data_IF_619326240366
#
_entry.id   IF_619326240366
#
_cell.length_a   1.000
_cell.length_b   1.000
_cell.length_c   1.000
_cell.angle_alpha   90.00
_cell.angle_beta   90.00
_cell.angle_gamma   90.00
#
_symmetry.space_group_name_H-M   'P 1'
#
loop_
_entity.id
_entity.type
_entity.pdbx_description
1 polymer ?
#
# COMPACT_ATOMS: atom_id res chain seq x y z
N UNK A 1 15.98 -8.61 -6.23
CA UNK A 1 15.37 -7.80 -7.23
C UNK A 1 14.35 -6.97 -6.70
N UNK A 2 14.61 -5.48 -6.08
CA UNK A 2 13.12 -4.71 -5.27
C UNK A 2 12.12 -4.46 -6.48
N UNK A 3 10.97 -4.19 -5.98
CA UNK A 3 9.66 -3.36 -6.77
C UNK A 3 9.11 -2.66 -5.73
N UNK A 4 8.51 -1.97 -6.05
CA UNK A 4 7.96 -0.91 -5.85
C UNK A 4 5.97 -0.68 -6.76
N UNK A 5 5.22 -1.26 -5.96
CA UNK A 5 4.63 -1.97 -6.78
C UNK A 5 2.98 -0.75 -6.20
N UNK A 6 2.43 -0.09 -6.67
CA UNK A 6 1.01 0.42 -6.20
C UNK A 6 -0.15 -0.29 -7.79
N UNK A 7 -1.25 0.31 -6.87
CA UNK A 7 -2.68 -0.07 -7.75
C UNK A 7 -3.87 1.05 -8.28
N UNK A 8 -3.89 1.35 -9.65
CA UNK A 8 -4.50 2.70 -10.34
C UNK A 8 -5.84 2.19 -10.62
N UNK A 9 -6.76 1.67 -9.98
CA UNK A 9 -8.02 1.90 -10.79
C UNK A 9 -9.27 2.57 -10.66
N UNK A 10 -9.96 2.25 -11.90
CA UNK A 10 -11.22 3.46 -12.21
C UNK A 10 -10.60 4.71 -12.47
N UNK A 11 -11.68 5.72 -11.78
CA UNK A 11 -11.57 7.09 -11.66
C UNK A 11 -11.12 7.80 -10.00
N UNK A 12 -11.00 7.04 -8.88
CA UNK A 12 -10.89 7.32 -7.85
C UNK A 12 -9.63 8.13 -7.85
N UNK A 13 -8.66 8.07 -8.38
CA UNK A 13 -7.70 8.76 -8.20
C UNK A 13 -7.18 9.43 -9.53
N UNK A 14 -6.51 9.98 -10.01
CA UNK A 14 -5.73 10.49 -11.65
C UNK A 14 -4.14 10.01 -11.26
N UNK A 15 -3.78 9.81 -12.64
CA UNK A 15 -3.05 9.47 -13.30
C UNK A 15 -1.84 10.14 -12.49
N UNK A 16 -2.02 11.68 -12.19
CA UNK A 16 -1.42 12.10 -11.12
C UNK A 16 -0.78 11.87 -10.11
N UNK A 17 -1.48 10.99 -9.43
CA UNK A 17 -1.21 10.38 -8.16
C UNK A 17 0.03 9.45 -8.49
N UNK A 18 0.08 8.57 -9.22
CA UNK A 18 0.70 7.58 -9.80
C UNK A 18 2.19 8.08 -10.20
N UNK A 19 2.12 9.71 -10.67
CA UNK A 19 3.80 10.37 -11.11
C UNK A 19 3.74 10.91 -9.71
N UNK A 20 3.12 11.56 -8.53
CA UNK A 20 3.40 11.61 -7.50
C UNK A 20 4.06 10.94 -6.50
N UNK A 21 3.53 9.69 -6.28
CA UNK A 21 3.94 8.37 -5.75
C UNK A 21 5.52 7.92 -6.71
N UNK A 22 5.29 8.15 -7.47
CA UNK A 22 6.80 8.05 -8.20
C UNK A 22 8.11 8.40 -8.17
N UNK A 23 7.74 9.87 -7.75
CA UNK A 23 8.72 11.01 -7.57
C UNK A 23 9.21 10.91 -6.36
N UNK A 24 7.98 10.98 -5.36
CA UNK A 24 8.27 10.40 -4.36
C UNK A 24 8.99 9.28 -3.61
N UNK A 25 8.74 7.90 -4.60
CA UNK A 25 9.78 7.20 -4.22
C UNK A 25 11.15 6.98 -4.85
N UNK A 26 11.31 7.71 -5.84
CA UNK A 26 12.40 8.44 -6.74
C UNK A 26 13.81 8.92 -5.96
N UNK A 27 12.88 9.74 -4.78
CA UNK A 27 13.51 11.13 -3.95
C UNK A 27 14.18 10.54 -2.40
N UNK A 28 13.38 9.26 -1.78
CA UNK A 28 13.34 8.35 -0.29
C UNK A 28 13.75 7.25 -0.55
N UNK A 29 14.55 6.54 -1.53
CA UNK A 29 15.15 5.90 -1.93
C UNK A 29 16.76 5.70 -2.40
N UNK A 30 17.25 4.75 -1.81
CA UNK A 30 18.76 4.19 -2.34
C UNK A 30 18.65 3.11 -3.27
N UNK A 31 17.66 2.25 -2.86
CA UNK A 31 17.64 1.23 -3.52
C UNK A 31 17.35 1.41 -4.66
N UNK A 32 18.21 0.01 -5.86
CA UNK A 32 17.69 0.07 -7.37
C UNK A 32 16.73 -0.27 -7.00
N UNK A 33 15.57 -0.01 -7.19
CA UNK A 33 14.34 -0.11 -7.26
C UNK A 33 13.13 -0.33 -8.66
N UNK A 34 12.58 -1.38 -9.14
CA UNK A 34 11.56 -1.47 -10.35
C UNK A 34 10.29 -0.53 -9.53
N UNK A 35 9.62 0.49 -10.37
CA UNK A 35 8.03 1.52 -9.82
C UNK A 35 7.07 0.47 -11.42
N UNK A 36 6.19 -0.14 -10.79
CA UNK A 36 5.29 -0.50 -11.06
C UNK A 36 3.95 -0.10 -10.80
N UNK A 37 2.80 -0.02 -11.78
CA UNK A 37 1.79 0.40 -11.26
C UNK A 37 0.57 -0.73 -12.47
N UNK A 38 0.04 -1.33 -11.51
CA UNK A 38 -0.96 -2.05 -12.20
C UNK A 38 -2.53 -1.31 -12.68
N UNK A 39 -2.68 -1.32 -13.67
CA UNK A 39 -3.49 -0.61 -14.20
C UNK A 39 -5.07 -0.85 -14.90
N UNK A 40 -6.38 -0.24 -15.38
CA UNK A 40 -7.30 -0.61 -15.65
C UNK A 40 -7.10 0.74 -17.13
N UNK A 41 -6.02 1.69 -16.87
CA UNK A 41 -6.29 3.29 -17.83
C UNK A 41 -4.81 2.63 -18.93
N UNK A 42 -5.53 2.34 -20.07
CA UNK A 42 -4.79 1.75 -20.76
C UNK A 42 -3.98 2.49 -21.42
N UNK A 43 -4.27 3.89 -21.16
CA UNK A 43 -3.66 5.04 -21.99
C UNK A 43 -1.70 5.33 -21.04
N UNK A 44 -2.44 5.20 -19.98
CA UNK A 44 -1.55 5.60 -18.73
C UNK A 44 -0.13 5.56 -18.60
N UNK A 45 0.66 4.88 -19.91
CA UNK A 45 2.17 4.70 -20.45
C UNK A 45 2.61 5.85 -20.85
N UNK A 46 1.51 6.58 -21.76
CA UNK A 46 1.50 7.97 -21.91
C UNK A 46 1.22 9.07 -21.37
N UNK A 47 0.88 9.03 -20.40
CA UNK A 47 0.45 9.88 -19.15
C UNK A 47 1.45 10.16 -17.83
N UNK A 48 2.09 8.89 -17.92
CA UNK A 48 3.68 9.32 -16.79
C UNK A 48 4.73 9.21 -17.37
N UNK A 49 5.69 10.42 -16.39
CA UNK A 49 7.05 10.28 -16.93
C UNK A 49 7.93 9.80 -16.51
N UNK A 50 9.15 9.31 -16.95
CA UNK A 50 10.36 8.32 -16.44
C UNK A 50 10.10 7.01 -16.21
N UNK A 51 10.70 6.38 -15.16
CA UNK A 51 11.06 4.36 -15.90
C UNK A 51 9.85 3.85 -14.85
N UNK A 52 8.79 4.10 -15.60
CA UNK A 52 7.73 3.21 -14.95
C UNK A 52 7.26 2.12 -15.59
N UNK A 53 6.85 1.09 -14.97
CA UNK A 53 6.35 -0.17 -15.59
C UNK A 53 5.00 0.19 -15.63
N UNK A 54 4.01 -0.27 -17.11
CA UNK A 54 2.81 0.21 -16.86
C UNK A 54 2.38 -1.29 -17.07
N UNK A 55 1.69 -1.88 -16.12
CA UNK A 55 0.64 -3.20 -16.47
C UNK A 55 -0.55 -3.11 -16.01
N UNK A 56 -1.24 -4.43 -17.05
CA UNK A 56 -2.28 -4.52 -16.90
C UNK A 56 -2.50 -5.92 -15.24
N UNK A 57 -3.89 -5.38 -15.10
CA UNK A 57 -4.26 -6.69 -14.01
C UNK A 57 -4.39 -7.90 -14.75
N UNK A 58 -4.13 -9.00 -14.40
CA UNK A 58 -4.02 -10.44 -14.55
C UNK A 58 -5.21 -10.74 -15.12
N UNK A 59 -6.25 -10.31 -14.12
CA UNK A 59 -7.88 -10.60 -14.32
C UNK A 59 -8.78 -9.50 -14.34
N UNK A 60 -9.82 -9.77 -15.24
CA UNK A 60 -10.62 -8.10 -15.53
C UNK A 60 -12.12 -8.44 -14.36
N UNK A 61 -11.87 -9.48 -14.07
CA UNK A 61 -13.32 -9.46 -12.75
C UNK A 61 -13.61 -8.88 -11.71
N UNK A 62 -12.14 -8.34 -11.33
CA UNK A 62 -12.56 -7.46 -9.99
C UNK A 62 -12.00 -6.24 -10.32
N UNK A 63 -13.01 -5.41 -9.14
CA UNK A 63 -13.68 -4.27 -8.80
C UNK A 63 -12.95 -3.31 -7.56
N UNK A 64 -12.39 -2.22 -7.76
CA UNK A 64 -11.94 -1.22 -6.77
C UNK A 64 -10.82 -2.00 -6.19
N UNK A 65 -10.77 -1.97 -4.82
CA UNK A 65 -9.92 -2.41 -3.64
C UNK A 65 -9.41 -3.98 -3.80
N UNK A 66 -10.52 -4.72 -4.72
CA UNK A 66 -10.20 -5.68 -4.86
C UNK A 66 -9.11 -6.41 -6.03
N UNK A 67 -8.58 -5.43 -6.64
CA UNK A 67 -7.79 -5.48 -7.48
C UNK A 67 -5.82 -5.40 -6.85
N UNK A 68 -6.32 -4.85 -5.41
CA UNK A 68 -4.57 -5.48 -4.75
C UNK A 68 -4.85 -6.84 -4.47
N UNK A 69 -5.57 -7.62 -4.25
CA UNK A 69 -5.17 -9.06 -4.04
C UNK A 69 -4.18 -9.62 -5.57
N UNK A 70 -4.82 -8.95 -6.67
CA UNK A 70 -3.93 -9.77 -7.61
C UNK A 70 -2.28 -9.76 -7.70
N UNK A 71 -2.05 -8.61 -7.13
CA UNK A 71 -0.45 -8.27 -6.99
C UNK A 71 0.06 -10.13 -6.27
N UNK A 72 -0.96 -11.06 -5.57
CA UNK A 72 0.06 -11.94 -5.21
C UNK A 72 -0.66 -12.71 -6.17
N UNK A 73 -0.91 -13.04 -7.21
CA UNK A 73 -1.13 -13.91 -8.06
C UNK A 73 0.52 -14.63 -8.80
N UNK A 74 0.47 -15.43 -8.86
CA UNK A 74 1.60 -15.61 -10.47
C UNK A 74 1.61 -15.02 -11.64
N UNK A 75 0.84 -14.42 -12.31
CA UNK A 75 0.54 -13.95 -12.81
C UNK A 75 0.86 -12.51 -13.11
N UNK A 76 0.85 -12.21 -12.04
CA UNK A 76 1.44 -10.68 -11.81
C UNK A 76 2.88 -10.53 -12.00
N UNK A 77 3.74 -11.66 -12.27
CA UNK A 77 5.11 -11.74 -12.77
C UNK A 77 5.97 -10.59 -11.56
N UNK A 78 5.76 -10.61 -10.45
CA UNK A 78 6.62 -10.12 -9.19
C UNK A 78 8.23 -10.99 -9.02
N UNK A 79 8.65 -10.59 -9.32
CA UNK A 79 9.96 -11.62 -8.64
C UNK A 79 11.06 -10.58 -8.08
N UNK A 80 11.11 -11.57 -6.93
CA UNK A 80 11.80 -10.89 -5.54
C UNK A 80 11.33 -10.52 -4.37
N UNK A 81 11.88 -8.74 -4.05
CA UNK A 81 11.10 -8.47 -2.90
C UNK A 81 9.77 -7.13 -3.77
N UNK A 82 8.63 -7.35 -2.69
CA UNK A 82 7.94 -6.39 -3.32
C UNK A 82 7.24 -5.19 -2.35
N UNK A 83 7.36 -4.54 -2.22
CA UNK A 83 6.94 -3.23 -1.62
C UNK A 83 5.55 -2.58 -1.98
N UNK A 84 4.47 -2.38 -1.16
CA UNK A 84 3.28 -2.14 -2.40
C UNK A 84 3.07 -0.52 -0.76
N UNK A 85 2.49 0.40 -1.74
CA UNK A 85 1.72 1.34 -1.18
C UNK A 85 0.61 2.15 -2.00
N UNK A 86 -0.26 2.20 -1.25
CA UNK A 86 -1.56 3.01 -2.09
C UNK A 86 -1.34 4.34 -2.12
N UNK A 87 -1.77 5.01 -3.46
CA UNK A 87 -1.54 6.29 -3.66
C UNK A 87 -2.12 7.40 -3.10
N UNK A 88 -2.67 7.27 -2.02
CA UNK A 88 -3.22 8.28 -1.35
C UNK A 88 -2.31 8.47 0.62
N UNK A 89 -0.57 7.99 -0.36
CA UNK A 89 0.15 8.07 0.89
C UNK A 89 1.07 9.19 0.22
N UNK A 90 1.97 9.67 1.47
CA UNK A 90 2.99 10.66 1.48
C UNK A 90 3.97 10.57 2.12
N UNK A 91 5.07 9.86 1.26
CA UNK A 91 6.39 9.68 1.32
C UNK A 91 7.49 11.15 1.61
N UNK A 92 7.70 10.87 3.30
CA UNK A 92 8.21 11.89 4.00
C UNK A 92 9.54 11.84 4.38
N UNK A 93 9.88 10.43 4.35
CA UNK A 93 11.69 10.18 4.53
C UNK A 93 12.15 8.89 3.62
N UNK A 94 13.28 8.47 3.90
CA UNK A 94 13.66 7.32 3.09
C UNK A 94 12.93 5.75 3.93
N UNK A 95 12.65 5.07 2.39
CA UNK A 95 12.05 4.16 2.61
C UNK A 95 12.48 2.71 3.01
N UNK A 96 13.62 2.28 2.70
CA UNK A 96 14.50 1.82 2.28
C UNK A 96 14.59 0.38 3.44
N UNK A 97 14.09 1.13 4.42
CA UNK A 97 14.22 0.02 5.48
C UNK A 97 12.52 -1.03 5.50
N UNK A 98 11.34 -0.41 4.72
CA UNK A 98 10.60 -1.11 4.65
C UNK A 98 11.11 -2.68 3.57
N UNK A 99 11.47 -2.15 2.35
CA UNK A 99 12.42 -3.47 1.78
C UNK A 99 13.02 -4.17 2.56
N UNK A 100 14.18 -3.98 3.60
CA UNK A 100 15.17 -4.66 4.15
C UNK A 100 14.32 -5.22 5.60
N UNK A 101 13.03 -5.06 5.38
CA UNK A 101 12.19 -5.34 7.15
C UNK A 101 12.02 -6.94 7.06
N UNK A 102 12.52 -7.96 7.94
CA UNK A 102 11.57 -9.04 8.10
C UNK A 102 12.58 -9.80 6.80
N UNK A 103 12.41 -11.27 7.20
CA UNK A 103 12.95 -12.50 6.15
C UNK A 103 12.54 -12.27 4.58
N UNK A 104 13.02 -12.96 4.04
CA UNK A 104 12.82 -12.99 2.84
C UNK A 104 11.87 -13.68 1.71
N UNK A 105 11.49 -14.37 3.09
CA UNK A 105 10.12 -15.13 2.90
C UNK A 105 9.00 -14.85 4.14
N UNK A 106 9.23 -13.58 4.19
CA UNK A 106 7.72 -13.02 5.14
C UNK A 106 7.21 -12.14 4.34
N UNK A 107 5.69 -12.11 5.11
CA UNK A 107 4.59 -11.10 4.75
C UNK A 107 5.05 -9.71 5.95
N UNK A 108 5.19 -8.68 5.54
CA UNK A 108 5.36 -7.78 6.37
C UNK A 108 3.90 -6.70 6.11
N UNK A 109 3.40 -6.00 6.87
CA UNK A 109 2.31 -5.35 6.84
C UNK A 109 2.44 -4.26 8.06
N UNK A 110 1.46 -3.20 7.92
CA UNK A 110 1.49 -1.88 9.45
C UNK A 110 0.38 -2.28 9.86
N UNK A 111 0.09 -2.19 11.54
CA UNK A 111 -0.53 -2.16 12.10
C UNK A 111 -1.63 -1.16 11.46
N UNK A 112 -2.92 -1.49 11.57
CA UNK A 112 -4.08 -0.59 11.94
C UNK A 112 -3.76 0.35 12.67
N UNK A 113 -4.72 1.66 12.12
CA UNK A 113 -4.08 2.91 13.40
C UNK A 113 -5.15 3.29 14.32
N UNK A 114 -6.25 2.08 14.19
CA UNK A 114 -7.24 1.99 15.10
C UNK A 114 -6.59 0.50 16.11
N UNK A 115 -5.91 0.82 17.14
CA UNK A 115 -5.06 -0.29 17.84
C UNK A 115 -6.32 -1.33 18.04
N UNK A 116 -7.65 -0.71 18.43
CA UNK A 116 -9.06 -1.60 18.91
C UNK A 116 -9.08 -2.47 17.83
N UNK A 117 -8.93 -2.84 16.86
CA UNK A 117 -9.32 -3.74 15.71
C UNK A 117 -8.47 -4.70 15.66
N UNK A 118 -8.52 -6.05 15.33
CA UNK A 118 -7.31 -7.23 15.07
C UNK A 118 -6.99 -7.10 13.47
N UNK A 119 -7.66 -6.03 12.75
CA UNK A 119 -7.66 -6.15 11.30
C UNK A 119 -6.18 -5.17 10.95
N UNK A 120 -5.00 -5.51 10.33
CA UNK A 120 -4.21 -5.07 9.55
C UNK A 120 -4.46 -3.87 8.91
N UNK A 121 -3.54 -2.94 8.31
CA UNK A 121 -3.98 -1.76 7.41
C UNK A 121 -3.45 -2.34 6.40
N UNK A 122 -3.69 -2.36 5.40
CA UNK A 122 -3.37 -2.68 3.84
C UNK A 122 -2.85 -1.76 2.76
N UNK A 123 -2.63 -0.44 3.27
CA UNK A 123 -1.67 0.91 2.62
C UNK A 123 -0.30 0.18 2.36
N UNK A 124 0.07 -0.32 3.41
CA UNK A 124 1.68 -0.64 3.58
C UNK A 124 1.53 -2.31 3.59
N UNK A 125 2.42 -2.65 2.37
CA UNK A 125 3.31 -4.29 3.06
C UNK A 125 4.03 -4.53 1.95
N UNK A 126 4.99 -5.35 2.16
CA UNK A 126 5.78 -6.03 1.82
C UNK A 126 5.80 -7.86 1.83
N UNK A 127 6.02 -8.33 0.85
CA UNK A 127 5.79 -9.71 0.10
C UNK A 127 6.93 -10.41 -0.78
N UNK A 128 7.15 -11.78 -0.27
CA UNK A 128 7.50 -12.13 -1.88
C UNK A 128 6.73 -12.83 -2.55
N UNK A 129 6.58 -13.19 -3.96
CA UNK A 129 5.71 -13.31 -4.56
C UNK A 129 4.98 -14.92 -3.84
N UNK A 130 6.53 -15.78 -4.10
CA UNK A 130 5.66 -16.85 -3.65
C UNK A 130 5.32 -17.12 -2.38
N UNK A 131 5.80 -16.38 -1.39
CA UNK A 131 5.22 -16.63 -0.72
C UNK A 131 4.07 -16.19 -0.04
N UNK A 132 3.33 -14.91 -0.82
CA UNK A 132 2.05 -14.25 -1.01
C UNK A 132 1.22 -15.12 -1.99
N UNK A 133 1.76 -16.16 -2.60
CA UNK A 133 0.81 -16.70 -3.55
C UNK A 133 -0.10 -17.57 -2.76
N UNK A 134 0.64 -18.43 -1.78
CA UNK A 134 0.42 -19.32 -0.85
C UNK A 134 -0.50 -19.09 0.24
N UNK A 135 -0.02 -17.98 0.82
CA UNK A 135 -0.74 -17.51 2.02
C UNK A 135 -1.92 -16.71 1.73
N UNK A 136 -2.08 -16.06 0.33
CA UNK A 136 -3.23 -15.17 0.33
C UNK A 136 -3.81 -15.55 -0.91
N UNK A 137 -3.09 -15.63 -2.38
CA UNK A 137 -3.98 -15.79 -3.07
C UNK A 137 -4.37 -16.72 -3.84
N UNK A 138 -3.86 -18.03 -3.54
CA UNK A 138 -4.37 -19.87 -3.41
C UNK A 138 -5.61 -19.46 -2.74
N UNK A 139 -5.91 -19.35 -1.09
CA UNK A 139 -6.59 -19.78 -0.19
C UNK A 139 -8.00 -18.48 -0.56
N UNK A 140 -7.74 -17.41 -1.43
CA UNK A 140 -8.26 -16.61 -2.08
C UNK A 140 -9.14 -16.85 -3.09
N UNK A 141 -8.74 -17.81 -3.61
CA UNK A 141 -9.01 -18.36 -4.95
C UNK A 141 -10.28 -19.53 -4.36
N UNK A 142 -9.74 -20.29 -3.84
CA UNK A 142 -10.13 -21.25 -3.03
C UNK A 142 -11.91 -21.02 -2.33
N UNK A 143 -12.06 -20.28 -1.70
CA UNK A 143 -12.69 -19.39 -0.48
C UNK A 143 -13.59 -17.93 -1.62
N UNK A 144 -13.04 -17.53 -2.62
CA UNK A 144 -13.57 -16.40 -2.86
C UNK A 144 -14.80 -15.68 -2.85
N UNK A 145 -15.69 -16.58 -2.92
CA UNK A 145 -17.19 -16.50 -2.50
C UNK A 145 -17.36 -16.06 -1.30
N UNK A 146 -17.16 -16.60 -0.56
CA UNK A 146 -16.98 -16.31 1.24
C UNK A 146 -16.12 -15.04 1.60
N UNK A 147 -14.48 -14.89 0.86
CA UNK A 147 -14.40 -14.02 1.25
C UNK A 147 -14.48 -12.70 1.04
N UNK A 148 -14.99 -12.32 -0.34
CA UNK A 148 -15.87 -11.26 -1.22
C UNK A 148 -16.91 -10.66 -0.17
N UNK A 149 -17.43 -11.38 0.88
CA UNK A 149 -18.33 -10.74 1.88
C UNK A 149 -17.49 -9.96 3.05
N UNK A 150 -16.73 -9.77 3.11
CA UNK A 150 -16.03 -9.19 4.21
C UNK A 150 -15.71 -8.03 3.31
N UNK A 151 -15.55 -6.55 4.37
CA UNK A 151 -15.80 -5.39 3.94
C UNK A 151 -14.39 -4.75 3.06
N UNK A 152 -13.72 -5.11 2.62
CA UNK A 152 -12.41 -5.04 1.62
C UNK A 152 -11.43 -6.02 2.02
N UNK A 153 -10.30 -5.78 1.23
CA UNK A 153 -9.24 -6.55 0.64
C UNK A 153 -8.41 -6.67 2.00
N UNK A 154 -8.40 -5.15 3.01
CA UNK A 154 -7.96 -5.06 3.86
C UNK A 154 -8.51 -6.05 5.09
N UNK A 155 -9.82 -6.31 5.33
CA UNK A 155 -9.88 -7.53 6.11
C UNK A 155 -9.75 -8.89 5.61
N UNK A 156 -10.02 -9.64 4.54
CA UNK A 156 -8.84 -10.52 3.88
C UNK A 156 -7.97 -10.79 3.73
N UNK A 157 -6.90 -9.70 3.30
CA UNK A 157 -5.48 -10.15 4.02
C UNK A 157 -5.01 -10.03 5.37
N UNK A 158 -5.96 -9.18 5.83
CA UNK A 158 -5.46 -9.67 7.53
C UNK A 158 -6.09 -11.06 8.30
N UNK A 159 -7.51 -11.72 7.62
CA UNK A 159 -7.83 -12.55 7.88
C UNK A 159 -7.31 -14.30 7.49
N UNK A 160 -6.17 -13.58 6.31
CA UNK A 160 -5.73 -14.83 5.61
C UNK A 160 -3.91 -14.90 6.48
N UNK A 161 -3.52 -13.64 6.48
CA UNK A 161 -2.35 -13.79 7.27
C UNK A 161 -2.27 -13.79 8.51
N UNK A 162 -3.02 -13.69 9.50
CA UNK A 162 -3.01 -13.01 10.87
C UNK A 162 -2.67 -14.90 11.47
N UNK A 163 -2.90 -15.67 11.57
CA UNK A 163 -2.40 -17.08 11.66
C UNK A 163 -0.98 -17.39 11.22
N UNK A 164 -0.28 -16.58 10.47
CA UNK A 164 1.03 -17.11 9.91
C UNK A 164 1.86 -16.80 10.77
N UNK A 165 3.12 -17.53 10.48
CA UNK A 165 4.37 -17.93 11.23
C UNK A 165 5.50 -16.91 10.53
N UNK A 166 4.85 -16.11 9.22
CA UNK A 166 5.71 -15.88 8.29
C UNK A 166 5.30 -14.40 8.16
N UNK A 167 4.11 -14.02 8.91
CA UNK A 167 4.07 -12.44 9.20
C UNK A 167 4.88 -12.18 9.79
N UNK A 168 4.82 -10.40 9.53
CA UNK A 168 5.69 -9.39 10.63
C UNK A 168 4.89 -8.35 10.61
N UNK A 169 5.50 -7.46 11.37
CA UNK A 169 4.86 -5.90 11.75
C UNK A 169 5.80 -4.92 11.55
N UNK A 170 5.50 -4.18 10.19
CA UNK A 170 6.10 -2.70 10.72
C UNK A 170 7.05 -2.11 12.16
N UNK A 171 7.36 -1.42 12.33
CA UNK A 171 7.59 -0.90 13.51
C UNK A 171 6.32 0.02 13.32
N UNK A 172 5.69 0.43 14.38
CA UNK A 172 4.69 1.64 14.63
C UNK A 172 4.95 3.13 13.87
N UNK A 173 6.66 3.01 14.83
CA UNK A 173 7.27 4.01 14.16
C UNK A 173 7.20 4.89 12.41
N UNK A 174 7.16 3.75 11.64
CA UNK A 174 7.60 4.11 10.18
C UNK A 174 6.03 4.45 9.94
N UNK A 175 4.87 5.19 10.42
CA UNK A 175 4.15 5.31 9.49
C UNK A 175 3.24 5.91 10.46
N UNK A 176 2.11 6.87 10.16
CA UNK A 176 1.10 7.30 10.62
C UNK A 176 -0.16 7.42 10.14
N UNK A 177 -1.49 7.79 10.80
CA UNK A 177 -2.70 8.46 9.81
C UNK A 177 -2.14 9.92 9.88
N UNK A 178 -2.31 10.51 8.68
CA UNK A 178 -2.54 12.10 8.94
C UNK A 178 -3.72 12.56 9.10
N UNK A 179 -4.90 12.25 9.43
CA UNK A 179 -6.08 12.63 10.56
C UNK A 179 -6.02 11.84 11.40
N UNK A 180 -5.68 11.28 11.70
CA UNK A 180 -5.46 10.55 13.59
C UNK A 180 -4.19 10.69 14.30
N UNK A 181 -3.30 11.90 13.70
CA UNK A 181 -1.90 12.25 13.90
C UNK A 181 -1.07 10.92 14.53
N UNK A 182 -1.73 10.30 15.28
CA UNK A 182 -0.82 9.62 16.17
C UNK A 182 -1.53 7.94 16.38
N UNK A 183 -0.59 7.29 16.41
CA UNK A 183 -1.08 5.65 16.85
C UNK A 183 -1.21 5.26 18.36
N UNK A 184 -0.54 6.13 18.82
CA UNK A 184 -0.75 5.88 20.51
C UNK A 184 -1.70 6.56 21.48
N UNK A 185 -3.13 7.35 20.24
CA UNK A 185 -3.93 7.40 20.76
C UNK A 185 -5.29 5.97 20.29
N UNK A 186 -5.43 5.31 20.61
CA UNK A 186 -6.38 4.21 19.91
C UNK A 186 -7.60 4.49 20.35
N UNK A 187 -8.20 6.07 20.62
CA UNK A 187 -9.64 6.10 20.94
C UNK A 187 -9.66 7.53 20.08
N UNK A 188 -10.23 7.15 18.39
CA UNK A 188 -10.63 8.27 17.72
C UNK A 188 -11.46 8.94 17.94
N UNK A 189 -12.17 10.02 17.62
CA UNK A 189 -13.45 10.73 17.39
C UNK A 189 -13.23 11.52 16.22
N UNK A 190 -13.74 11.93 15.12
CA UNK A 190 -13.63 12.76 14.29
C UNK A 190 -13.37 14.12 14.56
N UNK A 191 -13.52 14.64 15.87
CA UNK A 191 -13.26 16.07 16.67
C UNK A 191 -11.70 15.42 17.29
N UNK A 192 -11.23 14.54 17.22
CA UNK A 192 -9.69 14.20 17.59
C UNK A 192 -8.63 14.84 16.61
N UNK A 193 -9.39 14.54 15.40
CA UNK A 193 -8.51 14.40 13.83
C UNK A 193 -7.34 15.82 14.27
N UNK A 194 -6.40 15.37 14.17
CA UNK A 194 -5.62 16.77 14.33
C UNK A 194 -4.69 16.55 12.76
N UNK A 195 -4.18 17.73 12.00
CA UNK A 195 -3.68 17.82 10.35
C UNK A 195 -2.05 18.19 10.81
N UNK A 196 -1.20 18.02 11.85
CA UNK A 196 -0.16 17.99 12.04
C UNK A 196 0.69 17.21 11.79
N UNK A 197 2.41 17.07 11.73
CA UNK A 197 2.79 16.06 11.44
C UNK A 197 3.08 14.65 12.33
N UNK A 198 2.86 13.59 12.40
CA UNK A 198 3.18 12.74 12.90
C UNK A 198 4.02 12.24 13.02
N UNK A 199 4.91 11.40 13.83
CA UNK A 199 6.28 10.90 13.80
C UNK A 199 6.04 9.45 13.11
N UNK A 200 6.41 9.33 11.58
CA UNK A 200 7.23 8.64 10.56
C UNK A 200 7.90 8.82 9.42
N UNK A 201 8.26 7.82 8.44
CA UNK A 201 8.58 7.95 7.47
C UNK A 201 7.02 8.05 6.48
N UNK A 202 6.34 7.68 6.46
CA UNK A 202 5.16 7.81 5.63
C UNK A 202 3.94 8.30 6.48
N UNK A 203 3.18 9.20 6.01
CA UNK A 203 1.61 9.61 6.05
C UNK A 203 0.93 8.66 5.25
N UNK A 204 -0.19 8.37 6.02
CA UNK A 204 -1.41 7.38 5.23
C UNK A 204 -2.47 7.97 5.66
N UNK A 205 -3.00 8.76 4.20
CA UNK A 205 -4.71 9.70 4.22
C UNK A 205 -5.68 8.65 4.54
N UNK A 206 -6.04 7.38 4.09
CA UNK A 206 -7.21 6.42 3.72
C UNK A 206 -8.58 7.31 3.69
N UNK A 207 -8.64 7.78 2.67
CA UNK A 207 -10.19 8.51 2.70
C UNK A 207 -9.52 10.17 2.83
N UNK A 208 -11.07 10.97 2.78
CA UNK A 208 -10.71 11.99 2.46
C UNK A 208 -10.40 12.55 4.01
N UNK A 209 -9.77 14.11 3.86
CA UNK A 209 -8.98 14.66 3.14
C UNK A 209 -7.73 13.57 2.04
N UNK A 210 -7.60 14.36 0.80
CA UNK A 210 -6.67 13.73 0.36
C UNK A 210 -5.55 14.32 0.05
N UNK A 211 -4.15 13.88 -0.05
CA UNK A 211 -2.98 14.75 -0.29
C UNK A 211 -3.35 15.99 -1.07
N UNK A 212 -4.34 15.94 -1.98
CA UNK A 212 -4.47 17.11 -2.90
C UNK A 212 -4.59 18.24 -2.04
N UNK A 213 -5.79 17.61 -1.08
CA UNK A 213 -6.79 19.04 -0.60
C UNK A 213 -5.73 19.38 1.17
N UNK A 214 -4.82 18.67 1.45
CA UNK A 214 -3.93 19.19 2.37
C UNK A 214 -3.58 20.62 2.71
N UNK A 215 -3.81 21.44 2.88
CA UNK A 215 -3.09 22.92 3.94
C UNK A 215 -1.62 22.57 4.43
N UNK A 216 -1.24 21.25 4.86
CA UNK A 216 -0.11 21.40 5.64
C UNK A 216 0.76 21.65 4.93
N UNK A 217 2.15 22.33 4.97
CA UNK A 217 3.47 23.15 4.09
C UNK A 217 3.88 21.21 4.32
N UNK A 218 3.99 20.62 4.88
CA UNK A 218 5.29 19.13 4.79
C UNK A 218 4.67 18.26 3.75
N UNK A 219 3.36 18.44 3.85
CA UNK A 219 2.74 17.44 2.89
C UNK A 219 3.03 18.00 1.62
N UNK A 220 2.62 19.57 1.24
CA UNK A 220 2.76 19.97 0.12
C UNK A 220 4.15 19.96 -0.06
N UNK A 221 4.88 20.29 0.67
CA UNK A 221 6.30 19.65 -0.11
C UNK A 221 7.16 18.75 -0.81
N UNK A 222 6.73 17.70 -0.16
CA UNK A 222 6.29 15.90 0.19
C UNK A 222 5.97 15.62 -1.70
N UNK A 223 5.13 15.76 -1.13
CA UNK A 223 3.81 15.50 -2.73
C UNK A 223 3.82 16.05 -4.04
N UNK A 224 5.20 15.71 -4.35
CA UNK A 224 5.16 16.31 -6.19
C UNK A 224 5.69 15.44 -7.08
#
# INVERSE_FOLDING_TARGET
>A
MYNFCCVCYGNKYEVEYVQKLYNMVKRNTTLPINFIVFTDHVKMHKMVEGDIDVRKFPENDLEGWWNKLQLFSPEADLVGENLYMDLDVVILENIDDFFNHGEEDTFSIINNFNLSTKIFNSSIFKWNNKTATDLIWHPWLADRGNLKRNQGDQDVISKLVSQSEKLRIFPDEWSFSYKWNNRVNPRYSKQDWTFERGVGKVAVFHGAPNPHESDQEYIKNAWK
#
